data_IF_899576228339
#
_entry.id   IF_899576228339
#
_cell.length_a   1.000
_cell.length_b   1.000
_cell.length_c   1.000
_cell.angle_alpha   90.00
_cell.angle_beta   90.00
_cell.angle_gamma   90.00
#
_symmetry.space_group_name_H-M   'P 1'
#
loop_
_entity.id
_entity.type
_entity.pdbx_description
1 polymer ?
#
# COMPACT_ATOMS: atom_id res chain seq x y z
N UNK A 1 2.99 3.62 -15.59
CA UNK A 1 3.06 5.15 -15.25
C UNK A 1 2.85 5.85 -16.19
N UNK A 2 3.49 6.33 -17.23
CA UNK A 2 2.85 6.89 -18.20
C UNK A 2 1.42 7.04 -18.42
N UNK A 3 0.72 6.11 -18.65
CA UNK A 3 -1.05 6.43 -18.95
C UNK A 3 -1.36 6.94 -17.93
N UNK A 4 -1.10 7.04 -16.71
CA UNK A 4 -1.74 7.43 -15.19
C UNK A 4 -0.93 8.86 -15.14
N UNK A 5 -0.05 8.90 -15.79
CA UNK A 5 0.60 10.87 -16.17
C UNK A 5 -0.48 11.55 -16.61
N UNK A 6 -0.18 10.76 -17.84
CA UNK A 6 -1.17 11.35 -19.22
C UNK A 6 -2.57 11.59 -18.56
N UNK A 7 -3.66 10.89 -18.43
CA UNK A 7 -4.79 10.56 -17.17
C UNK A 7 -4.98 11.98 -16.25
N UNK A 8 -3.32 11.70 -15.19
CA UNK A 8 -3.78 13.28 -14.12
C UNK A 8 -3.77 14.69 -14.66
N UNK A 9 -2.84 14.84 -15.98
CA UNK A 9 -2.55 15.68 -16.61
C UNK A 9 -3.84 16.18 -17.57
N UNK A 10 -4.64 15.22 -18.11
CA UNK A 10 -5.72 15.78 -18.86
C UNK A 10 -6.42 16.07 -17.85
N UNK A 11 -7.04 16.01 -16.40
CA UNK A 11 -7.39 16.36 -15.27
C UNK A 11 -7.39 17.89 -14.72
N UNK A 12 -6.09 18.34 -15.35
CA UNK A 12 -5.48 19.89 -14.57
C UNK A 12 -4.67 19.41 -14.10
N UNK A 13 -4.63 18.23 -13.53
CA UNK A 13 -3.28 17.87 -12.57
C UNK A 13 -2.15 17.82 -12.91
N UNK A 14 -1.14 18.30 -11.98
CA UNK A 14 0.49 17.56 -12.22
C UNK A 14 1.33 16.15 -12.14
N UNK A 15 2.08 15.92 -12.34
CA UNK A 15 2.30 14.32 -12.32
C UNK A 15 4.07 14.20 -12.59
N UNK A 16 4.43 13.77 -11.63
CA UNK A 16 6.20 13.17 -11.94
C UNK A 16 6.46 11.68 -11.70
N UNK A 17 6.66 11.33 -13.10
CA UNK A 17 6.70 9.83 -12.95
C UNK A 17 8.14 9.57 -12.32
N UNK A 18 8.55 8.54 -11.32
CA UNK A 18 9.78 7.83 -10.82
C UNK A 18 9.91 6.47 -11.32
N UNK A 19 10.18 5.89 -12.09
CA UNK A 19 10.33 4.26 -12.39
C UNK A 19 10.99 4.19 -11.23
N UNK A 20 10.54 2.83 -10.13
CA UNK A 20 11.65 2.73 -8.65
C UNK A 20 11.20 1.14 -8.81
N UNK A 21 12.08 0.31 -8.26
CA UNK A 21 11.97 -0.78 -7.86
C UNK A 21 12.09 -0.61 -6.44
N UNK A 22 10.76 -0.59 -5.62
CA UNK A 22 10.67 -0.53 -4.53
C UNK A 22 11.85 -1.43 -3.23
N UNK A 23 12.28 -2.58 -3.94
CA UNK A 23 13.20 -3.88 -3.23
C UNK A 23 14.02 -2.85 -3.39
N UNK A 24 14.74 -2.08 -4.18
CA UNK A 24 16.30 -1.77 -3.99
C UNK A 24 15.66 -0.42 -3.10
N UNK A 25 16.91 -0.32 -2.15
CA UNK A 25 17.16 0.74 -1.56
C UNK A 25 17.65 2.05 -2.25
N UNK A 26 18.26 1.98 -3.15
CA UNK A 26 19.03 2.88 -3.83
C UNK A 26 18.22 3.88 -4.85
N UNK A 27 17.11 2.98 -4.91
CA UNK A 27 15.78 3.60 -5.90
C UNK A 27 14.89 4.04 -5.20
N UNK A 28 14.53 3.52 -3.94
CA UNK A 28 13.58 4.71 -2.92
C UNK A 28 14.82 5.90 -2.86
N UNK A 29 15.66 5.79 -2.39
CA UNK A 29 16.56 7.17 -2.38
C UNK A 29 16.41 8.12 -3.74
N UNK A 30 16.58 7.49 -4.45
CA UNK A 30 16.52 8.57 -5.54
C UNK A 30 14.61 8.95 -5.85
N UNK A 31 14.20 8.30 -5.68
CA UNK A 31 12.36 8.55 -5.52
C UNK A 31 12.21 9.61 -4.72
N UNK A 32 12.79 9.46 -3.26
CA UNK A 32 12.43 10.53 -2.18
C UNK A 32 13.36 12.04 -2.88
N UNK A 33 14.47 12.13 -3.72
CA UNK A 33 15.51 12.90 -3.54
C UNK A 33 14.13 13.98 -4.79
N UNK A 34 13.66 12.83 -5.88
CA UNK A 34 13.04 13.67 -7.28
C UNK A 34 11.64 14.31 -6.42
N UNK A 35 10.87 13.12 -5.47
CA UNK A 35 10.34 14.33 -5.37
C UNK A 35 10.06 15.20 -4.29
N UNK A 36 11.04 15.09 -3.08
CA UNK A 36 11.33 16.43 -2.89
C UNK A 36 12.38 17.79 -3.68
N UNK A 37 12.50 17.36 -4.47
CA UNK A 37 13.02 18.55 -5.47
C UNK A 37 11.36 18.98 -6.56
N UNK A 38 10.61 18.10 -7.03
CA UNK A 38 9.13 18.20 -7.13
C UNK A 38 8.40 19.35 -6.47
N UNK A 39 8.24 19.34 -5.07
CA UNK A 39 7.81 19.58 -4.17
C UNK A 39 7.52 18.52 -2.52
N UNK A 40 6.75 19.34 -1.69
CA UNK A 40 6.75 18.77 -0.53
C UNK A 40 5.63 17.76 -0.44
N UNK A 41 5.79 16.36 0.00
CA UNK A 41 5.29 14.80 0.42
C UNK A 41 4.44 15.22 1.38
N UNK A 42 3.08 15.25 1.67
CA UNK A 42 2.23 15.03 2.13
C UNK A 42 1.51 14.10 2.39
N UNK A 43 1.44 13.33 1.59
CA UNK A 43 0.84 11.61 1.63
C UNK A 43 1.93 10.76 0.94
N UNK A 44 2.18 9.98 1.33
CA UNK A 44 2.74 8.40 1.11
C UNK A 44 1.53 7.62 0.91
N UNK A 45 1.48 6.78 -0.25
CA UNK A 45 0.50 5.39 -0.39
C UNK A 45 1.40 4.51 -1.32
N UNK A 46 2.14 3.76 0.26
CA UNK A 46 2.61 2.55 0.24
C UNK A 46 1.71 1.37 -0.79
N UNK A 47 1.60 1.14 -1.81
CA UNK A 47 0.61 0.85 -2.55
C UNK A 47 1.63 -0.42 -3.37
N UNK A 48 2.74 -0.75 -3.82
CA UNK A 48 3.38 -1.62 -4.44
C UNK A 48 3.12 -2.87 -3.75
N UNK A 49 2.81 -4.17 -4.47
CA UNK A 49 2.86 -5.36 -3.54
C UNK A 49 2.29 -6.20 -4.77
N UNK A 50 3.10 -7.48 -4.06
CA UNK A 50 2.62 -8.33 -5.16
C UNK A 50 2.31 -10.08 -4.48
N UNK A 51 1.81 -11.10 -4.71
CA UNK A 51 1.06 -12.16 -4.13
C UNK A 51 1.52 -13.54 -5.18
N UNK A 52 2.47 -14.82 -4.50
CA UNK A 52 2.33 -15.66 -4.80
C UNK A 52 1.53 -16.88 -3.97
N UNK A 53 0.89 -17.84 -4.74
CA UNK A 53 0.08 -18.47 -3.44
C UNK A 53 0.25 -20.14 -3.92
N UNK A 54 1.02 -20.57 -3.03
CA UNK A 54 0.91 -22.11 -3.37
C UNK A 54 1.02 -23.04 -1.88
N UNK A 55 0.95 -24.08 -2.16
CA UNK A 55 1.17 -25.31 -0.58
C UNK A 55 2.30 -24.83 -0.19
N UNK A 56 2.81 -24.85 1.16
CA UNK A 56 3.70 -24.24 2.26
C UNK A 56 5.26 -24.89 1.94
N UNK A 57 4.84 -25.90 1.55
CA UNK A 57 6.02 -27.04 1.13
C UNK A 57 6.53 -26.69 -0.31
N UNK A 58 6.02 -26.01 -1.21
CA UNK A 58 6.27 -25.90 -2.47
C UNK A 58 6.94 -24.29 -2.66
N UNK A 59 6.29 -23.78 -1.82
CA UNK A 59 6.94 -22.26 -1.84
C UNK A 59 8.58 -22.14 -1.41
N UNK A 60 8.95 -21.77 -2.89
CA UNK A 60 10.51 -21.70 -3.38
C UNK A 60 10.73 -20.06 -2.11
N UNK A 61 12.02 -20.33 -1.26
CA UNK A 61 12.83 -19.60 -0.66
C UNK A 61 12.65 -17.68 -1.20
N UNK A 62 12.81 -17.56 -2.24
CA UNK A 62 13.24 -16.46 -3.40
C UNK A 62 11.52 -15.94 -3.76
N UNK A 63 10.95 -16.78 -3.67
CA UNK A 63 9.75 -16.24 -3.31
C UNK A 63 8.59 -15.61 -2.12
N UNK A 64 9.03 -16.18 -0.87
CA UNK A 64 9.05 -16.26 0.25
C UNK A 64 9.74 -14.53 0.50
N UNK A 65 10.81 -14.38 0.04
CA UNK A 65 11.95 -13.37 0.62
C UNK A 65 11.08 -12.15 -0.62
N UNK A 66 11.07 -12.28 -2.09
CA UNK A 66 10.42 -11.35 -2.75
C UNK A 66 9.28 -10.58 -1.96
N UNK A 67 7.66 -11.56 -1.40
CA UNK A 67 6.88 -11.02 -0.78
C UNK A 67 7.20 -10.20 0.36
N UNK A 68 8.01 -10.65 1.36
CA UNK A 68 8.36 -10.07 2.17
C UNK A 68 9.09 -8.36 1.82
N UNK A 69 10.42 -8.24 1.08
CA UNK A 69 10.80 -7.79 0.62
C UNK A 69 9.69 -6.45 0.34
N UNK A 70 9.38 -6.85 -0.93
CA UNK A 70 8.28 -5.98 -2.02
C UNK A 70 6.80 -5.76 -0.98
N UNK A 71 6.30 -6.46 -0.24
CA UNK A 71 5.16 -6.17 0.41
C UNK A 71 5.79 -5.11 1.84
N UNK A 72 6.80 -5.83 2.76
CA UNK A 72 6.49 -5.34 3.82
C UNK A 72 7.86 -4.24 4.29
N UNK A 73 9.25 -4.65 3.47
CA UNK A 73 10.41 -4.07 3.74
C UNK A 73 10.29 -2.50 2.93
N UNK A 74 9.96 -2.81 1.81
CA UNK A 74 9.72 -1.39 0.69
C UNK A 74 8.82 -0.54 1.56
N UNK A 75 7.94 -0.74 2.41
CA UNK A 75 6.92 -0.04 2.75
C UNK A 75 7.32 0.60 4.04
N UNK A 76 8.51 -0.14 4.51
CA UNK A 76 9.30 0.44 5.76
C UNK A 76 10.42 1.50 5.29
N UNK A 77 11.34 1.12 4.05
CA UNK A 77 11.95 2.06 3.44
C UNK A 77 11.52 3.13 3.07
N UNK A 78 10.14 3.41 2.40
CA UNK A 78 9.37 4.13 1.75
C UNK A 78 8.78 5.15 2.78
N UNK A 79 8.20 4.76 3.96
CA UNK A 79 7.96 5.31 5.17
C UNK A 79 8.91 6.12 5.91
N UNK A 80 10.28 5.61 6.19
CA UNK A 80 11.37 6.04 6.52
C UNK A 80 12.01 7.30 5.68
N UNK A 81 11.75 7.08 4.60
CA UNK A 81 12.63 7.99 3.46
C UNK A 81 11.59 9.80 3.55
N UNK A 82 10.24 9.66 3.81
CA UNK A 82 9.89 10.85 3.95
C UNK A 82 9.30 11.17 5.24
N UNK A 83 9.24 10.25 6.19
CA UNK A 83 8.73 10.89 7.84
C UNK A 83 9.52 11.99 8.50
N UNK A 84 10.73 12.42 8.03
CA UNK A 84 11.17 13.45 9.03
C UNK A 84 11.08 14.69 7.97
N UNK A 85 10.77 14.81 6.71
CA UNK A 85 9.77 16.00 6.13
C UNK A 85 8.79 15.87 6.31
N UNK A 86 7.72 15.37 6.95
CA UNK A 86 6.17 15.51 7.49
C UNK A 86 6.14 15.99 9.08
N UNK A 87 7.19 15.11 9.94
CA UNK A 87 7.58 15.77 11.09
C UNK A 87 7.93 17.19 11.27
N UNK A 88 8.73 17.95 10.67
CA UNK A 88 9.36 18.99 10.36
C UNK A 88 7.97 20.17 10.10
N UNK A 89 7.27 19.33 9.52
CA UNK A 89 5.51 20.51 8.81
C UNK A 89 4.40 20.39 9.81
N UNK A 90 4.57 19.22 11.06
CA UNK A 90 3.99 18.40 11.76
C UNK A 90 2.64 18.05 10.96
N UNK A 91 2.51 17.73 9.66
CA UNK A 91 1.52 17.25 8.98
C UNK A 91 2.14 16.23 7.54
N UNK A 92 1.39 15.35 8.33
CA UNK A 92 1.37 13.82 6.90
C UNK A 92 0.00 12.96 7.05
N UNK A 93 0.25 12.18 5.87
CA UNK A 93 -0.33 11.16 5.90
C UNK A 93 0.19 9.68 5.33
N UNK A 94 0.72 8.60 6.16
CA UNK A 94 1.20 7.29 5.71
C UNK A 94 -0.06 6.23 5.24
N UNK A 95 -0.11 6.22 4.27
CA UNK A 95 -1.62 5.08 4.07
C UNK A 95 -0.80 3.77 3.59
N UNK A 96 -1.28 2.55 3.90
CA UNK A 96 -0.87 1.35 3.68
C UNK A 96 -1.38 0.01 2.76
N UNK A 97 -1.79 -0.16 1.89
CA UNK A 97 -2.22 -1.18 1.00
C UNK A 97 -2.24 -2.36 1.51
N UNK A 98 -2.76 -2.65 2.51
CA UNK A 98 -2.69 -3.83 3.14
C UNK A 98 -3.68 -4.97 2.21
N UNK A 99 -4.34 -5.57 3.51
CA UNK A 99 -4.94 -6.58 2.33
C UNK A 99 -6.06 -7.41 3.84
N UNK A 100 -7.18 -8.11 3.50
CA UNK A 100 -8.08 -8.81 4.55
C UNK A 100 -6.86 -10.05 4.79
N UNK A 101 -6.17 -10.44 3.90
CA UNK A 101 -4.74 -10.70 4.55
C UNK A 101 -4.02 -10.60 5.34
N UNK A 102 -4.16 -9.56 5.86
CA UNK A 102 -3.14 -9.23 7.21
C UNK A 102 -4.15 -9.28 8.56
N UNK A 103 -5.34 -9.81 8.46
CA UNK A 103 -6.04 -9.28 9.56
C UNK A 103 -6.26 -11.14 9.93
N UNK A 104 -6.84 -12.43 8.78
CA UNK A 104 -6.94 -13.28 8.66
C UNK A 104 -6.17 -14.31 8.07
N UNK A 105 -5.97 -15.68 7.88
CA UNK A 105 -4.78 -16.23 7.29
C UNK A 105 -5.58 -17.14 6.10
N UNK A 106 -5.15 -17.44 5.19
CA UNK A 106 -5.83 -17.85 4.30
C UNK A 106 -5.13 -19.11 3.53
N UNK A 107 -5.19 -20.10 3.15
CA UNK A 107 -4.87 -21.35 2.67
C UNK A 107 -4.04 -20.84 1.30
N UNK A 108 -2.59 -21.44 1.15
CA UNK A 108 -1.69 -21.26 0.08
C UNK A 108 -1.15 -20.35 -0.14
N UNK A 109 -0.86 -19.14 1.41
CA UNK A 109 -0.93 -17.87 1.17
C UNK A 109 0.13 -17.27 2.27
N UNK A 110 0.61 -18.26 2.82
CA UNK A 110 1.66 -18.09 3.71
C UNK A 110 2.39 -16.98 3.77
N UNK A 111 3.51 -16.72 2.73
CA UNK A 111 4.00 -15.49 2.28
C UNK A 111 3.50 -13.94 2.55
N UNK A 112 2.79 -14.56 1.50
CA UNK A 112 1.53 -12.88 1.38
C UNK A 112 0.92 -12.59 2.92
N UNK A 113 0.42 -13.72 3.44
CA UNK A 113 -0.43 -13.75 4.96
C UNK A 113 0.87 -13.15 5.78
N UNK A 114 2.18 -13.51 5.75
CA UNK A 114 3.02 -12.70 6.69
C UNK A 114 3.48 -11.56 6.81
N UNK A 115 3.47 -11.29 5.08
CA UNK A 115 3.77 -9.74 4.88
C UNK A 115 2.72 -9.46 5.17
N UNK A 116 1.61 -9.28 4.94
CA UNK A 116 0.55 -8.34 5.39
C UNK A 116 0.35 -7.82 7.01
N UNK A 117 0.26 -9.11 7.25
CA UNK A 117 0.46 -9.09 9.02
C UNK A 117 1.77 -8.67 9.36
N UNK A 118 2.72 -7.98 8.92
CA UNK A 118 3.90 -8.07 9.11
C UNK A 118 3.39 -6.10 8.67
N UNK A 119 3.00 -5.99 7.29
CA UNK A 119 2.53 -4.61 7.31
C UNK A 119 1.39 -3.73 8.13
N UNK A 120 0.99 -4.40 8.37
CA UNK A 120 -0.37 -4.33 9.77
C UNK A 120 0.07 -3.58 10.71
N UNK A 121 1.29 -4.98 11.74
CA UNK A 121 1.93 -4.67 13.20
C UNK A 121 2.79 -3.49 12.48
N UNK A 122 3.82 -2.76 11.36
CA UNK A 122 4.09 -1.48 10.80
C UNK A 122 3.74 -0.50 11.12
N UNK A 123 2.36 -0.57 10.20
CA UNK A 123 1.28 0.54 10.27
C UNK A 123 1.00 0.88 12.02
N UNK A 124 0.50 0.06 12.52
CA UNK A 124 0.22 -0.18 13.89
C UNK A 124 1.29 0.60 14.82
N UNK A 125 2.22 0.45 14.77
CA UNK A 125 3.71 0.95 15.51
C UNK A 125 3.97 2.67 14.95
N UNK A 126 4.07 2.50 13.43
CA UNK A 126 3.97 4.19 13.22
C UNK A 126 3.21 4.97 13.53
N UNK A 127 2.11 4.33 13.93
CA UNK A 127 0.33 5.62 14.29
C UNK A 127 0.82 5.84 15.51
N UNK A 128 1.49 5.06 16.80
CA UNK A 128 1.52 5.29 18.05
C UNK A 128 2.63 6.43 18.08
N UNK A 129 3.82 5.82 17.18
CA UNK A 129 4.96 6.51 17.13
C UNK A 129 5.16 8.51 16.83
N UNK A 130 3.65 8.56 15.63
CA UNK A 130 3.91 9.28 15.09
C UNK A 130 2.80 10.34 15.26
N UNK A 131 1.74 9.94 16.20
CA UNK A 131 0.22 10.81 16.84
C UNK A 131 0.93 12.36 17.67
N UNK A 132 2.15 12.23 18.01
CA UNK A 132 2.33 13.82 18.77
C UNK A 132 3.34 15.10 17.43
N UNK A 133 3.35 14.31 16.37
CA UNK A 133 3.86 14.66 15.07
C UNK A 133 2.71 15.02 14.08
N UNK A 134 1.51 14.72 14.62
CA UNK A 134 -0.01 15.24 13.62
C UNK A 134 0.17 14.04 12.43
N UNK A 135 0.90 13.23 12.60
CA UNK A 135 0.74 12.12 10.91
C UNK A 135 -0.30 11.22 11.49
N UNK A 136 -1.00 11.03 9.93
CA UNK A 136 -2.29 10.27 9.99
C UNK A 136 -1.55 8.56 9.41
N UNK A 137 -2.19 8.02 9.82
CA UNK A 137 -1.22 6.60 9.37
C UNK A 137 -2.55 5.24 9.19
N UNK A 138 -2.68 5.00 7.97
CA UNK A 138 -4.50 4.30 7.62
C UNK A 138 -3.34 3.27 6.88
N UNK A 139 -4.45 1.92 7.20
CA UNK A 139 -4.05 0.61 6.78
C UNK A 139 -5.13 0.61 6.72
N UNK A 140 -5.03 0.10 5.05
CA UNK A 140 -6.28 -0.53 4.32
C UNK A 140 -6.19 -1.50 3.68
N UNK A 141 -7.41 -2.56 4.13
CA UNK A 141 -7.84 -4.09 4.19
C UNK A 141 -9.17 -4.46 3.04
N UNK A 142 -8.54 -4.04 2.09
CA UNK A 142 -9.31 -4.72 0.87
C UNK A 142 -9.50 -6.37 0.71
N UNK A 143 -10.85 -6.88 0.25
CA UNK A 143 -10.84 -8.05 0.06
C UNK A 143 -10.18 -8.16 -1.58
N UNK A 144 -10.85 -9.10 -2.04
CA UNK A 144 -10.19 -9.00 -3.90
C UNK A 144 -10.73 -8.32 -4.26
N UNK A 145 -10.34 -7.14 -5.31
CA UNK A 145 -10.06 -6.55 -5.65
C UNK A 145 -9.75 -6.89 -7.60
N UNK A 146 -10.70 -6.19 -8.47
CA UNK A 146 -10.41 -6.30 -9.55
C UNK A 146 -9.28 -5.28 -10.54
N UNK A 147 -7.79 -6.14 -10.22
CA UNK A 147 -6.47 -5.87 -10.81
C UNK A 147 -5.76 -6.47 -11.57
N UNK A 148 -5.01 -6.58 -12.05
CA UNK A 148 -4.03 -7.22 -13.07
C UNK A 148 -2.87 -8.26 -12.09
N UNK A 149 -3.04 -7.46 -10.43
CA UNK A 149 -2.43 -8.46 -9.17
C UNK A 149 -2.74 -9.50 -9.34
N UNK A 150 -4.04 -10.33 -9.89
CA UNK A 150 -4.20 -11.97 -9.69
C UNK A 150 -3.77 -12.25 -11.07
N UNK A 151 -3.28 -11.75 -12.23
CA UNK A 151 -2.07 -12.31 -13.32
C UNK A 151 -1.68 -13.50 -13.04
N UNK A 152 -1.56 -14.35 -13.49
CA UNK A 152 0.28 -15.13 -13.01
C UNK A 152 0.02 -15.93 -11.27
N UNK A 153 -0.81 -15.18 -10.56
CA UNK A 153 -1.02 -15.58 -9.55
C UNK A 153 -1.99 -17.10 -9.09
N UNK A 154 -2.26 -18.13 -9.91
CA UNK A 154 -2.55 -19.21 -10.34
C UNK A 154 -3.69 -19.69 -9.13
N UNK A 155 -4.36 -18.22 -8.57
CA UNK A 155 -5.91 -18.44 -8.15
C UNK A 155 -6.84 -17.92 -9.31
N UNK A 156 -7.93 -18.07 -9.72
CA UNK A 156 -8.84 -17.78 -10.52
C UNK A 156 -10.47 -17.87 -9.72
N UNK A 157 -10.62 -16.03 -9.73
CA UNK A 157 -11.73 -15.58 -8.92
C UNK A 157 -12.38 -14.87 -9.92
N UNK A 158 -13.84 -14.89 -9.87
CA UNK A 158 -14.38 -14.47 -11.31
C UNK A 158 -14.59 -12.80 -10.76
N UNK A 159 -14.02 -12.40 -11.55
CA UNK A 159 -13.72 -11.07 -12.17
C UNK A 159 -14.47 -10.21 -11.64
N UNK A 160 -15.95 -10.41 -12.07
CA UNK A 160 -17.14 -9.45 -11.92
C UNK A 160 -17.42 -9.79 -10.80
N UNK A 161 -17.26 -10.33 -10.02
CA UNK A 161 -17.41 -10.33 -8.23
C UNK A 161 -16.50 -9.94 -7.47
N UNK A 162 -15.48 -9.50 -8.09
CA UNK A 162 -14.49 -8.61 -7.17
C UNK A 162 -14.83 -6.84 -6.96
N UNK A 163 -14.02 -6.52 -5.64
CA UNK A 163 -14.36 -5.25 -5.55
C UNK A 163 -13.93 -4.10 -7.06
N UNK A 164 -14.53 -3.42 -7.63
CA UNK A 164 -14.36 -2.29 -8.12
C UNK A 164 -13.68 -1.45 -7.88
N UNK A 165 -12.18 -1.26 -8.25
CA UNK A 165 -11.00 -0.07 -8.17
C UNK A 165 -11.41 1.36 -7.87
N UNK A 166 -12.04 1.61 -8.58
CA UNK A 166 -12.59 3.36 -8.27
C UNK A 166 -13.50 3.43 -7.20
N UNK A 167 -14.39 2.52 -6.98
CA UNK A 167 -15.13 2.95 -5.96
C UNK A 167 -14.08 2.90 -4.56
N UNK A 168 -13.56 1.86 -4.36
CA UNK A 168 -12.00 1.34 -3.58
C UNK A 168 -11.29 2.69 -3.72
N UNK A 169 -10.96 3.34 -4.36
CA UNK A 169 -9.96 4.67 -4.47
C UNK A 169 -10.49 5.66 -3.96
N UNK A 170 -12.26 5.71 -4.32
CA UNK A 170 -12.72 6.65 -3.74
C UNK A 170 -13.11 6.75 -1.97
N UNK A 171 -13.62 5.63 -1.92
CA UNK A 171 -13.26 5.34 -0.03
C UNK A 171 -11.40 6.10 0.43
N UNK A 172 -10.72 5.74 -0.15
CA UNK A 172 -8.97 5.23 0.26
C UNK A 172 -8.85 7.24 0.03
N UNK A 173 -9.66 8.03 -0.87
CA UNK A 173 -9.15 9.21 -0.97
C UNK A 173 -10.04 10.18 0.37
N UNK A 174 -11.40 9.34 0.67
CA UNK A 174 -12.11 10.04 1.41
C UNK A 174 -12.01 9.77 3.19
N UNK A 175 -10.69 8.67 3.24
CA UNK A 175 -10.01 8.87 4.61
C UNK A 175 -9.01 9.09 4.82
N UNK A 176 -8.58 9.24 3.54
CA UNK A 176 -7.23 10.59 3.53
C UNK A 176 -7.45 11.76 4.05
N UNK A 177 -8.75 12.33 3.13
CA UNK A 177 -9.08 13.57 3.25
C UNK A 177 -9.54 13.92 4.87
N UNK A 178 -9.54 13.39 5.68
CA UNK A 178 -10.26 13.32 7.01
C UNK A 178 -10.09 14.49 7.55
N UNK A 179 -11.12 15.32 8.02
CA UNK A 179 -10.61 16.78 8.45
C UNK A 179 -10.02 17.26 9.93
N UNK A 180 -9.15 17.90 9.90
CA UNK A 180 -8.91 18.20 11.23
C UNK A 180 -8.29 17.09 11.55
N UNK A 181 -8.26 16.71 13.21
CA UNK A 181 -7.81 16.01 14.37
C UNK A 181 -8.91 14.32 14.09
N UNK A 182 -9.03 14.30 13.06
CA UNK A 182 -10.12 12.80 12.88
C UNK A 182 -8.64 11.95 12.04
N UNK A 183 -8.52 10.92 12.56
CA UNK A 183 -7.79 9.72 11.72
C UNK A 183 -8.49 9.03 11.19
N UNK A 184 -9.01 8.36 10.02
CA UNK A 184 -9.53 6.89 9.83
C UNK A 184 -8.25 6.32 10.11
N UNK A 185 -7.77 4.96 10.82
CA UNK A 185 -6.52 4.43 11.44
C UNK A 185 -6.55 3.23 10.42
N UNK A 186 -8.28 2.49 10.39
CA UNK A 186 -8.37 1.23 9.41
C UNK A 186 -9.16 1.35 8.74
N UNK A 187 -9.21 0.92 7.11
CA UNK A 187 -10.61 0.95 6.58
C UNK A 187 -10.44 -0.84 5.82
N UNK A 188 -11.48 -1.20 6.50
CA UNK A 188 -11.54 -2.85 5.70
C UNK A 188 -12.93 -2.71 4.72
N UNK A 189 -12.47 -2.61 3.45
CA UNK A 189 -13.44 -3.24 2.42
C UNK A 189 -13.60 -4.64 1.82
N UNK A 190 -14.96 -4.95 1.87
CA UNK A 190 -15.14 -6.32 1.43
C UNK A 190 -16.26 -6.45 0.70
N UNK A 191 -16.03 -7.52 0.00
CA UNK A 191 -18.37 -8.00 -0.42
C UNK A 191 -18.99 -8.15 0.32
N UNK A 192 -20.09 -8.07 0.27
CA UNK A 192 -21.67 -7.83 0.63
C UNK A 192 -21.37 -9.24 1.01
N UNK A 193 -20.78 -10.39 0.09
CA UNK A 193 -21.10 -11.87 0.15
C UNK A 193 -20.15 -12.40 1.21
N UNK A 194 -19.18 -11.81 1.89
CA UNK A 194 -17.97 -12.00 2.20
C UNK A 194 -17.31 -12.15 1.34
N UNK A 195 -15.48 -13.22 1.59
CA UNK A 195 -14.12 -13.58 0.96
C UNK A 195 -14.84 -14.75 -0.06
N UNK A 196 -13.97 -15.19 -1.38
CA UNK A 196 -13.97 -16.09 -2.04
C UNK A 196 -13.67 -17.26 -1.62
#
# INVERSE_FOLDING_TARGET
>A
LNAIAEEIQSKGGDSLVVPTDVSQPEQINNLKDRALEYGDVSVVINNAGLGKFSKVEDVAIEDWDRQLDVNLRASFLVSQAFIPGMKQRLNGTLAFMNSVAGKKGYPYSAAYVASKYGMRGLADSLREELREDNIKVISIHPGAVDTPFWDGTGVNFPREEMLNTHTLAQSIVHAIQSPGNFAVEELVVRRTAGDF
#
